data_IF_365236195171
#
_entry.id   IF_365236195171
#
_cell.length_a   1.000
_cell.length_b   1.000
_cell.length_c   1.000
_cell.angle_alpha   90.00
_cell.angle_beta   90.00
_cell.angle_gamma   90.00
#
_symmetry.space_group_name_H-M   'P 1'
#
loop_
_entity.id
_entity.type
_entity.pdbx_description
1 polymer ?
#
# COMPACT_ATOMS: atom_id res chain seq x y z
N UNK A 1 47.41 23.46 61.05
CA UNK A 1 47.41 22.22 60.52
C UNK A 1 46.06 22.64 59.66
N UNK A 2 46.42 21.79 58.44
CA UNK A 2 45.15 22.19 57.43
C UNK A 2 44.11 20.86 57.51
N UNK A 3 43.14 21.16 57.88
CA UNK A 3 42.02 20.04 57.77
C UNK A 3 41.37 20.01 56.19
N UNK A 4 41.25 18.82 55.65
CA UNK A 4 41.47 18.50 54.75
C UNK A 4 39.97 18.00 54.87
N UNK A 5 38.78 18.68 53.55
CA UNK A 5 37.69 18.34 53.84
C UNK A 5 37.50 17.65 52.25
N UNK A 6 37.55 15.89 52.78
CA UNK A 6 37.33 14.92 51.52
C UNK A 6 35.61 15.26 50.63
N UNK A 7 35.01 15.34 49.82
CA UNK A 7 34.17 15.77 48.90
C UNK A 7 33.88 14.36 48.42
N UNK A 8 32.95 13.65 49.08
CA UNK A 8 32.46 12.30 48.00
C UNK A 8 31.64 12.23 47.11
N UNK A 9 32.27 12.01 45.88
CA UNK A 9 31.29 12.39 44.86
C UNK A 9 30.13 10.86 44.53
N UNK A 10 28.86 11.11 44.70
CA UNK A 10 27.95 9.91 44.48
C UNK A 10 27.83 9.52 43.10
N UNK A 11 28.50 8.68 42.94
CA UNK A 11 28.40 7.52 41.65
C UNK A 11 27.05 6.98 41.26
N UNK A 12 26.65 8.11 40.59
CA UNK A 12 24.95 7.52 39.88
C UNK A 12 25.27 6.56 38.96
N UNK A 13 24.75 5.43 38.97
CA UNK A 13 24.65 4.15 38.35
C UNK A 13 23.53 4.30 37.42
N UNK A 14 23.51 5.21 36.34
CA UNK A 14 22.95 4.90 35.97
C UNK A 14 22.44 3.33 35.23
N UNK A 15 21.39 2.68 35.57
CA UNK A 15 21.18 1.27 35.14
C UNK A 15 19.95 1.87 33.95
N UNK A 16 20.60 2.32 32.48
CA UNK A 16 20.01 2.09 31.35
C UNK A 16 19.02 0.86 31.01
N UNK A 17 18.07 0.91 31.02
CA UNK A 17 16.52 0.01 30.68
C UNK A 17 17.31 -0.05 29.28
N UNK A 18 17.50 -0.94 29.08
CA UNK A 18 17.96 -1.26 27.31
C UNK A 18 16.28 -1.51 26.86
N UNK A 19 15.95 -0.60 25.93
CA UNK A 19 14.86 -1.33 25.29
C UNK A 19 15.14 -2.47 25.67
N UNK A 20 13.66 -3.10 24.57
CA UNK A 20 13.83 -4.19 24.25
C UNK A 20 14.39 -4.31 22.96
N UNK A 21 15.82 -5.16 21.80
CA UNK A 21 16.04 -5.13 21.04
C UNK A 21 14.13 -5.36 19.72
N UNK A 22 13.86 -4.32 19.33
CA UNK A 22 13.05 -4.46 18.07
C UNK A 22 13.00 -6.47 17.56
N UNK A 23 12.44 -7.17 17.81
CA UNK A 23 12.14 -8.61 16.99
C UNK A 23 11.49 -8.19 16.13
N UNK A 24 12.72 -9.15 15.07
CA UNK A 24 12.27 -8.87 13.72
C UNK A 24 10.72 -9.03 13.44
N UNK A 25 9.91 -8.53 12.71
CA UNK A 25 8.49 -8.85 11.81
C UNK A 25 8.64 -10.47 11.63
N UNK A 26 7.90 -11.52 12.02
CA UNK A 26 8.07 -12.33 11.43
C UNK A 26 7.06 -12.30 10.24
N UNK A 27 7.32 -13.25 9.61
CA UNK A 27 6.12 -13.24 8.03
C UNK A 27 5.25 -14.01 8.89
N UNK A 28 3.66 -13.55 8.08
CA UNK A 28 2.52 -14.33 8.63
C UNK A 28 2.38 -15.47 7.46
N UNK A 29 2.16 -16.70 7.70
CA UNK A 29 1.63 -17.76 6.76
C UNK A 29 -0.06 -17.74 6.11
N UNK A 30 0.36 -18.11 5.05
CA UNK A 30 -1.23 -17.52 3.95
C UNK A 30 -2.17 -18.15 4.78
N UNK A 31 -2.34 -19.39 5.88
CA UNK A 31 -3.52 -19.63 6.89
C UNK A 31 -3.88 -18.73 7.49
N UNK A 32 -2.82 -18.42 8.64
CA UNK A 32 -2.44 -17.76 9.32
C UNK A 32 -3.37 -16.05 8.69
N UNK A 33 -2.92 -15.61 8.07
CA UNK A 33 -3.31 -14.25 6.77
C UNK A 33 -4.98 -14.26 6.73
N UNK A 34 -5.28 -15.46 6.49
CA UNK A 34 -6.77 -16.02 6.37
C UNK A 34 -7.71 -15.88 7.54
N UNK A 35 -6.89 -16.47 8.65
CA UNK A 35 -7.60 -17.07 9.60
C UNK A 35 -7.93 -14.98 10.18
N UNK A 36 -6.84 -14.63 10.21
CA UNK A 36 -6.65 -13.64 10.69
C UNK A 36 -8.09 -12.23 10.53
N UNK A 37 -8.10 -12.61 8.65
CA UNK A 37 -9.11 -11.24 7.79
C UNK A 37 -10.34 -11.63 8.73
N UNK A 38 -10.36 -13.09 8.45
CA UNK A 38 -11.57 -13.31 8.75
C UNK A 38 -11.85 -13.77 10.33
N UNK A 39 -11.61 -13.89 11.16
CA UNK A 39 -11.16 -13.27 12.79
C UNK A 39 -12.03 -12.41 12.79
N UNK A 40 -11.28 -11.27 12.35
CA UNK A 40 -10.92 -9.59 13.04
C UNK A 40 -11.81 -8.28 11.82
N UNK A 41 -12.49 -9.19 10.51
CA UNK A 41 -13.45 -8.39 9.86
C UNK A 41 -14.82 -8.67 10.17
N UNK A 42 -15.59 -7.91 10.55
CA UNK A 42 -16.88 -7.57 10.65
C UNK A 42 -17.96 -7.93 9.44
N UNK A 43 -19.24 -7.98 9.31
CA UNK A 43 -19.54 -7.54 8.33
C UNK A 43 -19.90 -6.36 7.89
N UNK A 44 -20.07 -5.95 5.97
CA UNK A 44 -19.61 -4.48 5.53
C UNK A 44 -20.75 -3.56 6.05
N UNK A 45 -20.68 -2.43 6.59
CA UNK A 45 -21.34 -1.65 6.49
C UNK A 45 -22.14 -0.91 5.23
N UNK A 46 -22.83 -0.32 4.73
CA UNK A 46 -23.55 0.18 3.78
C UNK A 46 -22.40 1.08 3.05
N UNK A 47 -22.76 1.27 1.95
CA UNK A 47 -22.20 2.75 1.04
C UNK A 47 -22.68 2.84 -0.21
N UNK A 48 -22.62 4.02 -0.11
CA UNK A 48 -23.70 4.80 -1.63
C UNK A 48 -23.63 4.94 -3.25
N UNK A 49 -21.71 5.02 -2.59
CA UNK A 49 -20.86 4.95 -3.69
C UNK A 49 -19.82 4.32 -3.90
N UNK A 50 -19.07 4.12 -5.31
CA UNK A 50 -18.14 3.77 -5.40
C UNK A 50 -17.12 4.59 -4.99
N UNK A 51 -16.16 3.99 -4.39
CA UNK A 51 -14.94 4.90 -3.79
C UNK A 51 -13.26 3.74 -4.00
N UNK A 52 -13.14 4.04 -4.94
CA UNK A 52 -11.85 3.18 -5.30
C UNK A 52 -10.28 3.54 -5.23
N UNK A 53 -10.39 5.14 -4.98
CA UNK A 53 -9.22 6.39 -5.28
C UNK A 53 -9.65 7.29 -4.47
N UNK A 54 -8.30 7.33 -3.82
CA UNK A 54 -8.26 8.73 -2.36
C UNK A 54 -8.67 9.61 -3.30
N UNK A 55 -9.16 10.96 -2.43
CA UNK A 55 -9.42 11.99 -3.09
C UNK A 55 -8.80 13.08 -2.39
N UNK A 56 -7.82 12.62 -1.46
CA UNK A 56 -6.81 13.65 -0.68
C UNK A 56 -5.73 13.95 -1.61
N UNK A 57 -6.11 14.79 -2.27
CA UNK A 57 -4.90 16.26 -2.69
C UNK A 57 -3.59 16.09 -1.66
N UNK A 58 -3.81 16.06 -0.32
CA UNK A 58 -2.60 16.96 0.17
C UNK A 58 -2.31 15.66 0.90
N UNK A 59 -2.77 14.65 0.65
CA UNK A 59 -1.93 13.14 1.40
C UNK A 59 -0.34 12.78 1.61
N UNK A 60 0.73 13.81 0.73
CA UNK A 60 1.77 13.98 1.19
C UNK A 60 2.24 14.89 2.33
N UNK A 61 1.22 15.67 2.66
CA UNK A 61 1.75 17.14 3.26
C UNK A 61 2.33 16.58 4.45
N UNK A 62 1.60 15.80 5.27
CA UNK A 62 1.79 15.53 6.47
C UNK A 62 3.50 14.52 6.78
N UNK A 63 3.78 14.39 5.61
CA UNK A 63 5.60 13.07 5.50
C UNK A 63 6.13 14.05 6.07
N UNK A 64 7.05 15.51 5.68
CA UNK A 64 7.29 16.40 6.56
C UNK A 64 7.17 16.33 7.76
N UNK A 65 6.23 16.60 8.79
CA UNK A 65 6.02 16.45 9.70
C UNK A 65 6.13 15.17 10.53
N UNK A 66 5.69 14.22 9.74
CA UNK A 66 5.99 12.67 10.43
C UNK A 66 7.50 12.22 10.38
N UNK A 67 8.75 12.60 9.47
CA UNK A 67 10.46 12.78 9.57
C UNK A 67 10.59 13.45 11.12
N UNK A 68 10.16 14.85 10.86
CA UNK A 68 10.59 15.66 11.95
C UNK A 68 10.44 14.94 13.49
N UNK A 69 9.38 14.26 13.53
CA UNK A 69 8.74 14.22 14.59
C UNK A 69 9.37 12.16 15.00
N UNK A 70 10.24 11.70 13.93
CA UNK A 70 10.98 10.43 13.72
C UNK A 70 9.97 9.23 14.36
N UNK A 71 9.25 9.41 13.49
CA UNK A 71 7.89 8.32 13.13
C UNK A 71 8.34 7.63 12.20
N UNK A 72 8.99 6.26 12.50
CA UNK A 72 8.86 4.98 11.72
C UNK A 72 8.75 4.13 12.70
N UNK A 73 8.81 2.69 11.56
CA UNK A 73 8.83 1.53 12.30
C UNK A 73 6.99 1.41 12.68
N UNK A 74 7.08 -0.17 14.12
CA UNK A 74 5.87 0.31 14.80
C UNK A 74 4.93 -0.73 14.10
N UNK A 75 3.87 -0.47 13.95
CA UNK A 75 2.39 -1.14 13.34
C UNK A 75 1.76 0.22 12.70
N UNK A 76 1.52 0.19 11.56
CA UNK A 76 0.64 1.18 11.08
C UNK A 76 -1.16 0.54 11.07
N UNK A 77 -2.14 1.51 11.29
CA UNK A 77 -3.17 1.61 10.95
C UNK A 77 -4.00 3.35 9.74
N UNK A 78 -4.46 2.46 9.15
CA UNK A 78 -5.14 3.09 8.19
C UNK A 78 -6.37 3.29 7.22
N UNK A 79 -6.91 4.19 7.08
CA UNK A 79 -8.56 3.91 6.53
C UNK A 79 -8.59 4.42 5.22
N UNK A 80 -9.16 3.54 4.24
CA UNK A 80 -9.45 3.81 2.43
C UNK A 80 -8.75 3.34 2.28
N UNK A 81 -8.87 3.41 0.71
CA UNK A 81 -7.73 2.73 -0.43
C UNK A 81 -6.49 2.82 -0.44
N UNK A 82 -5.88 3.35 -1.68
CA UNK A 82 -4.17 2.89 -2.08
C UNK A 82 -3.35 4.08 -1.45
N UNK A 83 -3.40 5.59 -0.53
CA UNK A 83 -2.88 5.97 -0.03
C UNK A 83 -2.00 5.88 0.98
N UNK A 84 -2.98 4.52 2.16
CA UNK A 84 -2.30 3.21 2.93
C UNK A 84 -0.34 3.09 2.68
N UNK A 85 -0.37 2.36 0.83
CA UNK A 85 0.88 2.33 0.60
C UNK A 85 1.84 3.32 1.00
N UNK A 86 1.49 4.40 0.08
CA UNK A 86 2.61 5.27 0.39
C UNK A 86 3.13 5.84 1.97
N UNK A 87 2.14 5.67 2.72
CA UNK A 87 2.04 5.80 4.30
C UNK A 87 3.21 4.15 4.53
N UNK A 88 2.96 3.18 4.19
CA UNK A 88 3.23 2.40 4.81
C UNK A 88 4.87 1.95 4.06
N UNK A 89 4.99 2.58 2.92
CA UNK A 89 6.38 2.50 2.25
C UNK A 89 7.46 3.63 3.13
N UNK A 90 6.90 4.83 3.33
CA UNK A 90 7.50 5.77 3.64
C UNK A 90 7.80 5.48 5.41
N UNK A 91 6.91 4.85 5.95
CA UNK A 91 6.70 4.86 7.59
C UNK A 91 7.97 3.71 7.81
N UNK A 92 7.65 2.53 7.05
CA UNK A 92 8.46 1.24 7.01
C UNK A 92 7.86 0.69 8.36
N UNK A 93 6.40 0.32 8.87
CA UNK A 93 5.89 -0.67 9.77
C UNK A 93 6.23 -2.16 9.74
N UNK A 94 6.04 -2.65 10.77
CA UNK A 94 6.36 -4.31 10.90
C UNK A 94 4.80 -4.61 10.53
N UNK A 95 3.66 -4.56 10.36
CA UNK A 95 2.75 -4.76 10.46
C UNK A 95 1.59 -3.42 9.69
N UNK A 96 0.91 -3.43 8.63
CA UNK A 96 -0.10 -2.42 8.42
C UNK A 96 -1.35 -2.96 8.37
N UNK A 97 -2.47 -2.47 8.97
CA UNK A 97 -3.55 -2.95 9.17
C UNK A 97 -4.35 -1.71 8.75
N UNK A 98 -5.34 -2.56 7.82
CA UNK A 98 -6.16 -1.25 6.79
C UNK A 98 -7.54 -1.81 6.92
N UNK A 99 -8.28 -0.67 7.89
CA UNK A 99 -9.29 -0.89 8.71
C UNK A 99 -10.38 0.24 7.82
N UNK A 100 -11.69 -0.61 7.63
CA UNK A 100 -12.63 0.06 6.68
C UNK A 100 -13.99 -0.43 6.64
N UNK A 101 -14.84 0.38 6.94
CA UNK A 101 -16.65 -0.36 7.27
C UNK A 101 -16.64 -0.60 5.62
N UNK A 102 -16.32 -0.55 4.61
CA UNK A 102 -16.51 -1.19 3.37
C UNK A 102 -15.51 -2.31 3.07
N UNK A 103 -16.65 -3.68 3.08
CA UNK A 103 -15.77 -5.28 2.24
C UNK A 103 -15.21 -4.67 0.77
N UNK A 104 -15.84 -3.54 0.10
CA UNK A 104 -15.05 -3.85 -0.79
C UNK A 104 -13.47 -3.09 -0.74
N UNK A 105 -13.59 -2.00 0.18
CA UNK A 105 -12.10 -1.69 0.25
C UNK A 105 -11.04 -2.95 0.69
N UNK A 106 -11.54 -3.70 1.59
CA UNK A 106 -10.80 -4.99 1.77
C UNK A 106 -10.40 -5.66 0.72
N UNK A 107 -11.51 -5.96 -0.31
CA UNK A 107 -11.13 -6.80 -1.60
C UNK A 107 -9.97 -5.86 -2.75
N UNK A 108 -10.64 -4.40 -2.46
CA UNK A 108 -9.89 -3.93 -3.32
C UNK A 108 -8.24 -3.84 -2.75
N UNK A 109 -7.47 -3.81 -1.77
CA UNK A 109 -6.34 -4.30 -0.88
C UNK A 109 -6.18 -5.64 -1.21
N UNK A 110 -6.87 -7.05 -1.51
CA UNK A 110 -6.58 -7.71 -1.74
C UNK A 110 -6.39 -8.15 -3.34
N UNK A 111 -7.10 -7.37 -4.23
CA UNK A 111 -6.49 -6.94 -5.33
C UNK A 111 -5.22 -6.42 -5.27
N UNK A 112 -4.98 -5.58 -4.69
CA UNK A 112 -3.50 -4.78 -4.49
C UNK A 112 -2.30 -5.89 -4.43
N UNK A 113 -2.60 -7.02 -3.25
CA UNK A 113 -1.88 -7.55 -2.89
C UNK A 113 -1.43 -8.52 -3.66
N UNK A 114 -2.33 -9.50 -4.57
CA UNK A 114 -2.40 -10.38 -5.75
C UNK A 114 -1.52 -9.23 -7.28
N UNK A 115 -1.86 -8.08 -7.41
CA UNK A 115 -0.88 -7.40 -8.38
C UNK A 115 0.76 -7.15 -7.81
N UNK A 116 0.71 -6.67 -6.36
CA UNK A 116 2.25 -7.04 -6.03
C UNK A 116 3.21 -8.38 -6.31
N UNK A 117 2.30 -9.09 -6.16
CA UNK A 117 2.47 -10.71 -6.05
C UNK A 117 2.88 -10.80 -7.51
N UNK A 118 2.05 -10.40 -8.54
CA UNK A 118 2.88 -11.00 -9.88
C UNK A 118 3.42 -9.74 -10.52
N UNK A 119 3.75 -8.65 -10.24
CA UNK A 119 4.52 -7.36 -10.49
C UNK A 119 6.18 -8.00 -9.94
N UNK A 120 7.06 -7.86 -11.08
CA UNK A 120 8.66 -7.43 -10.85
C UNK A 120 8.77 -6.10 -10.52
N UNK A 121 8.21 -5.44 -11.43
CA UNK A 121 8.77 -3.75 -10.57
C UNK A 121 7.37 -2.97 -10.58
N UNK A 122 7.14 -1.51 -10.66
CA UNK A 122 6.04 -0.44 -10.96
C UNK A 122 5.45 -0.63 -11.91
N UNK A 123 6.01 -0.31 -13.37
CA UNK A 123 5.45 -0.70 -14.45
C UNK A 123 4.44 -1.64 -14.93
N UNK A 124 4.85 -2.58 -14.28
CA UNK A 124 4.28 -3.79 -14.12
C UNK A 124 2.94 -4.18 -13.50
N UNK A 125 3.17 -3.34 -12.17
CA UNK A 125 1.99 -3.30 -11.27
C UNK A 125 1.01 -1.85 -11.81
N UNK A 126 1.61 -1.39 -12.64
CA UNK A 126 0.47 -0.53 -13.26
C UNK A 126 -0.08 -1.06 -14.30
N UNK A 127 0.61 -1.66 -15.59
CA UNK A 127 0.22 -2.21 -16.17
C UNK A 127 -0.98 -3.84 -15.79
N UNK A 128 -0.97 -4.40 -15.09
CA UNK A 128 -1.56 -5.28 -14.69
C UNK A 128 -2.64 -4.69 -13.81
N UNK A 129 -2.85 -3.33 -12.79
CA UNK A 129 -4.00 -2.63 -12.46
C UNK A 129 -5.00 -2.30 -13.65
N UNK A 130 -3.64 -1.39 -14.73
CA UNK A 130 -5.24 -0.70 -15.60
C UNK A 130 -5.29 -1.78 -16.69
N UNK A 131 -4.86 -2.99 -17.33
CA UNK A 131 -4.93 -3.73 -17.65
C UNK A 131 -4.09 -3.52 -19.43
N UNK A 132 -3.47 -2.51 -19.29
CA UNK A 132 -2.60 -2.27 -20.00
C UNK A 132 -1.51 -2.71 -20.46
N UNK A 133 -0.69 -3.78 -21.50
CA UNK A 133 0.36 -4.59 -21.64
C UNK A 133 1.39 -3.33 -21.70
N UNK A 134 2.71 -4.26 -21.46
CA UNK A 134 3.65 -3.48 -21.43
C UNK A 134 4.44 -3.46 -23.05
N UNK A 135 4.42 -2.47 -23.82
CA UNK A 135 5.09 -2.78 -24.86
C UNK A 135 6.80 -3.76 -24.52
N UNK A 136 7.12 -3.61 -25.10
CA UNK A 136 9.04 -4.51 -25.35
C UNK A 136 10.03 -3.32 -25.35
N UNK A 137 9.43 -2.49 -25.99
CA UNK A 137 10.43 -1.21 -26.57
C UNK A 137 10.49 0.10 -26.08
N UNK A 138 9.36 0.03 -25.27
CA UNK A 138 8.80 1.70 -24.91
C UNK A 138 8.70 1.59 -23.45
N UNK A 139 8.60 0.09 -22.82
CA UNK A 139 8.35 0.21 -20.84
C UNK A 139 9.04 1.12 -20.69
N UNK A 140 8.56 2.18 -19.35
CA UNK A 140 9.88 2.81 -18.47
C UNK A 140 10.36 2.25 -17.52
N UNK A 141 11.91 2.65 -17.74
CA UNK A 141 12.69 2.12 -16.72
C UNK A 141 12.61 2.14 -15.12
N UNK A 142 13.32 1.02 -14.91
CA UNK A 142 13.19 1.30 -13.43
C UNK A 142 13.46 2.26 -12.28
N UNK A 143 14.36 2.99 -13.02
CA UNK A 143 14.18 4.55 -12.37
C UNK A 143 13.62 5.73 -12.70
N UNK A 144 12.69 5.01 -13.47
CA UNK A 144 11.97 6.49 -13.59
C UNK A 144 11.18 6.85 -12.80
N UNK A 145 11.08 8.09 -13.18
CA UNK A 145 10.00 9.13 -11.69
C UNK A 145 8.84 8.06 -12.04
N UNK A 146 7.70 8.41 -11.38
CA UNK A 146 6.15 8.27 -11.09
C UNK A 146 5.84 9.09 -12.47
N UNK A 147 5.83 10.42 -13.11
CA UNK A 147 5.57 10.81 -13.70
C UNK A 147 5.65 10.36 -15.53
N UNK A 148 6.59 9.42 -15.80
CA UNK A 148 7.30 8.94 -16.48
C UNK A 148 6.19 7.58 -16.65
N UNK A 149 6.28 7.11 -15.97
CA UNK A 149 5.18 5.97 -15.39
C UNK A 149 3.49 6.38 -15.73
N UNK A 150 3.12 7.29 -15.30
CA UNK A 150 1.74 7.82 -15.58
C UNK A 150 1.72 8.49 -17.26
N UNK A 151 2.64 9.48 -17.90
CA UNK A 151 2.83 9.41 -18.98
C UNK A 151 2.72 8.20 -19.85
N UNK A 152 3.72 7.48 -20.07
CA UNK A 152 3.22 6.41 -20.41
C UNK A 152 1.79 5.80 -20.24
N UNK A 153 1.31 5.55 -18.83
CA UNK A 153 -0.04 4.98 -19.43
C UNK A 153 -1.39 5.60 -19.81
N UNK A 154 -0.68 6.95 -19.54
CA UNK A 154 -1.70 7.69 -20.79
C UNK A 154 -2.11 7.41 -21.74
N UNK A 155 -0.97 6.79 -22.54
CA UNK A 155 -0.95 6.46 -24.19
C UNK A 155 -1.38 5.14 -24.07
N UNK A 156 -0.76 4.00 -23.12
CA UNK A 156 -0.82 2.75 -23.71
C UNK A 156 -1.96 2.61 -23.67
N UNK A 157 -2.27 1.49 -24.62
CA UNK A 157 -3.93 1.29 -25.09
C UNK A 157 -4.30 -0.23 -24.33
N UNK A 158 -5.77 -0.32 -23.80
CA UNK A 158 -6.11 -1.12 -23.12
C UNK A 158 -6.24 -2.78 -23.49
N UNK A 159 -5.90 -3.49 -23.22
CA UNK A 159 -6.25 -5.20 -23.97
C UNK A 159 -6.98 -6.02 -22.73
N UNK A 160 -8.23 -5.91 -23.19
CA UNK A 160 -9.04 -7.03 -22.94
C UNK A 160 -8.94 -8.24 -22.19
N UNK A 161 -8.61 -9.05 -23.22
CA UNK A 161 -7.90 -10.23 -23.38
C UNK A 161 -6.45 -10.69 -21.89
N UNK A 162 -6.09 -9.51 -22.11
CA UNK A 162 -4.89 -9.42 -20.99
C UNK A 162 -5.44 -9.09 -19.62
N UNK A 163 -6.31 -8.43 -19.48
CA UNK A 163 -7.37 -7.90 -18.43
C UNK A 163 -8.04 -9.49 -17.85
N UNK A 164 -8.68 -9.53 -18.30
CA UNK A 164 -9.18 -10.71 -18.48
C UNK A 164 -8.62 -12.17 -17.88
N UNK A 165 -7.49 -12.63 -18.50
CA UNK A 165 -6.28 -13.22 -18.41
C UNK A 165 -5.74 -13.10 -16.78
N UNK A 166 -5.68 -12.14 -16.50
CA UNK A 166 -4.88 -11.18 -15.56
C UNK A 166 -5.96 -11.31 -13.76
N UNK A 167 -7.40 -10.81 -14.10
CA UNK A 167 -8.41 -11.51 -13.39
C UNK A 167 -8.46 -12.85 -12.74
N UNK A 168 -8.58 -13.59 -13.82
CA UNK A 168 -8.19 -15.39 -13.58
C UNK A 168 -7.11 -15.64 -12.69
N UNK A 169 -6.14 -15.52 -12.95
CA UNK A 169 -4.68 -15.10 -12.12
C UNK A 169 -4.73 -14.79 -11.04
N UNK A 170 -5.78 -13.24 -10.66
CA UNK A 170 -5.68 -13.22 -9.37
C UNK A 170 -6.61 -13.80 -8.30
N UNK A 171 -7.91 -14.23 -9.10
CA UNK A 171 -8.66 -15.38 -8.59
C UNK A 171 -7.93 -16.54 -8.05
N UNK A 172 -7.44 -17.32 -8.99
CA UNK A 172 -6.49 -18.63 -8.12
C UNK A 172 -5.50 -17.70 -7.24
N UNK A 173 -4.95 -17.01 -7.48
CA UNK A 173 -3.72 -16.55 -6.32
C UNK A 173 -4.06 -16.70 -5.02
N UNK A 174 -5.42 -15.39 -4.93
CA UNK A 174 -6.14 -14.74 -3.45
C UNK A 174 -7.04 -16.90 -2.84
N UNK A 175 -7.32 -17.38 -3.87
CA UNK A 175 -8.73 -18.50 -2.93
C UNK A 175 -7.49 -19.40 -2.80
N UNK A 176 -6.66 -20.13 -3.51
CA UNK A 176 -5.45 -20.84 -3.47
C UNK A 176 -4.39 -20.94 -2.94
N UNK A 177 -3.50 -20.08 -3.36
CA UNK A 177 -2.21 -19.59 -2.16
C UNK A 177 -1.94 -18.94 -1.18
N UNK A 178 -3.38 -17.95 -1.09
CA UNK A 178 -3.55 -17.38 -0.17
C UNK A 178 -4.45 -17.77 0.70
N UNK A 179 -5.11 -18.78 0.52
CA UNK A 179 -5.72 -19.65 1.14
C UNK A 179 -7.23 -18.31 1.63
N UNK A 180 -7.78 -17.78 1.13
CA UNK A 180 -8.72 -16.99 1.28
C UNK A 180 -10.29 -17.44 0.81
N UNK A 181 -10.88 -17.39 1.63
CA UNK A 181 -12.29 -17.82 1.72
C UNK A 181 -12.86 -16.49 1.07
N UNK A 182 -13.39 -16.66 -0.42
CA UNK A 182 -14.28 -15.59 -1.09
C UNK A 182 -15.25 -16.34 -1.88
N UNK A 183 -16.27 -15.44 -1.31
CA UNK A 183 -17.79 -16.19 -1.77
C UNK A 183 -17.95 -15.59 -3.42
N UNK A 184 -19.45 -16.20 -4.01
CA UNK A 184 -19.04 -15.42 -5.30
C UNK A 184 -19.17 -13.85 -5.36
N UNK A 185 -20.04 -13.37 -4.56
CA UNK A 185 -20.08 -11.88 -4.81
C UNK A 185 -18.80 -11.17 -4.01
N UNK A 186 -18.02 -11.38 -3.61
CA UNK A 186 -16.46 -11.19 -3.17
C UNK A 186 -15.90 -11.12 -4.58
N UNK A 187 -15.53 -12.15 -4.95
CA UNK A 187 -15.33 -12.31 -6.54
C UNK A 187 -15.58 -11.46 -7.50
N UNK A 188 -17.23 -11.34 -7.45
CA UNK A 188 -17.90 -10.43 -8.68
C UNK A 188 -17.28 -8.76 -8.22
N UNK A 189 -17.38 -8.45 -6.80
CA UNK A 189 -17.32 -7.08 -6.35
C UNK A 189 -15.58 -7.19 -6.88
N UNK A 190 -14.82 -7.88 -6.92
CA UNK A 190 -13.44 -7.54 -7.04
C UNK A 190 -13.20 -7.62 -8.48
N UNK A 191 -13.90 -8.05 -9.12
CA UNK A 191 -13.73 -8.21 -10.91
C UNK A 191 -14.24 -6.98 -10.99
N UNK A 192 -15.74 -6.12 -10.64
CA UNK A 192 -16.46 -4.86 -10.85
C UNK A 192 -15.08 -4.02 -10.35
N UNK A 193 -14.42 -4.00 -9.26
CA UNK A 193 -13.26 -3.02 -8.70
C UNK A 193 -11.98 -3.04 -9.88
N UNK A 194 -11.49 -4.16 -9.98
CA UNK A 194 -10.33 -4.44 -11.53
C UNK A 194 -11.07 -3.62 -12.43
N UNK A 195 -12.15 -4.23 -13.20
CA UNK A 195 -12.88 -3.52 -14.18
C UNK A 195 -13.05 -2.00 -14.30
N UNK A 196 -13.16 -0.97 -13.02
CA UNK A 196 -13.37 0.34 -12.95
C UNK A 196 -12.22 0.70 -13.32
N UNK A 197 -10.56 0.34 -12.83
CA UNK A 197 -9.64 0.17 -13.02
C UNK A 197 -9.30 0.56 -14.50
N UNK A 198 -9.64 -0.67 -15.16
CA UNK A 198 -9.16 -1.23 -16.52
C UNK A 198 -9.97 -0.01 -17.60
N UNK A 199 -11.26 0.30 -17.53
CA UNK A 199 -12.23 0.76 -18.10
C UNK A 199 -11.82 2.55 -18.05
N UNK A 200 -11.68 2.70 -16.64
CA UNK A 200 -11.83 4.12 -16.48
C UNK A 200 -9.69 4.71 -16.51
N UNK A 201 -8.96 3.59 -16.71
CA UNK A 201 -7.36 3.74 -16.34
C UNK A 201 -6.89 4.58 -15.54
N UNK A 202 -6.24 5.47 -15.56
CA UNK A 202 -5.98 7.06 -14.82
C UNK A 202 -6.71 8.03 -14.85
N UNK A 203 -7.71 8.00 -15.36
CA UNK A 203 -8.64 9.17 -15.00
C UNK A 203 -9.87 8.19 -13.78
N UNK A 204 -9.73 7.54 -13.54
CA UNK A 204 -10.52 7.18 -12.00
C UNK A 204 -10.88 7.94 -11.02
N UNK A 205 -11.82 8.31 -10.57
CA UNK A 205 -11.48 9.55 -9.35
C UNK A 205 -12.98 9.05 -8.54
N UNK A 206 -13.10 9.88 -7.60
CA UNK A 206 -14.38 10.06 -6.52
C UNK A 206 -15.55 10.48 -7.73
N UNK A 207 -16.73 10.47 -7.86
CA UNK A 207 -16.86 10.96 -8.84
C UNK A 207 -18.50 12.02 -8.51
N UNK A 208 -18.23 12.43 -7.00
CA UNK A 208 -19.49 13.02 -6.65
C UNK A 208 -18.47 14.49 -6.03
N UNK A 209 -16.92 14.57 -6.02
CA UNK A 209 -16.86 15.84 -5.36
C UNK A 209 -15.60 16.21 -6.55
N UNK A 210 -14.94 17.68 -6.60
CA UNK A 210 -14.09 17.74 -7.55
C UNK A 210 -12.55 17.29 -6.95
N UNK A 211 -12.08 16.32 -7.11
CA UNK A 211 -11.06 15.53 -6.08
C UNK A 211 -10.01 14.95 -7.43
N UNK A 212 -8.70 14.84 -7.35
CA UNK A 212 -7.39 14.31 -8.11
C UNK A 212 -8.14 12.99 -8.30
N UNK A 213 -7.92 12.63 -10.02
CA UNK A 213 -7.91 11.48 -10.13
C UNK A 213 -6.81 10.45 -10.26
N UNK A 214 -6.81 9.35 -10.64
CA UNK A 214 -5.62 8.50 -10.20
C UNK A 214 -4.29 8.98 -10.69
N UNK A 215 -4.44 9.10 -11.62
CA UNK A 215 -2.92 10.41 -12.36
C UNK A 215 -2.88 11.49 -11.69
N UNK A 216 -3.78 11.72 -11.23
CA UNK A 216 -3.52 13.24 -10.66
C UNK A 216 -2.48 12.72 -9.21
N UNK A 217 -3.43 11.99 -8.84
CA UNK A 217 -2.97 11.31 -7.06
C UNK A 217 -1.63 10.89 -7.11
N UNK A 218 -1.22 10.25 -8.39
CA UNK A 218 0.04 9.55 -8.92
C UNK A 218 0.91 10.83 -8.30
N UNK A 219 0.66 12.10 -8.78
CA UNK A 219 1.54 13.10 -9.45
C UNK A 219 1.72 14.05 -8.50
N UNK A 220 0.77 13.67 -7.31
CA UNK A 220 0.44 14.97 -6.06
C UNK A 220 2.11 15.06 -5.74
N UNK A 221 2.43 16.14 -4.45
CA UNK A 221 3.37 16.54 -4.03
C UNK A 221 3.28 16.87 -2.47
N UNK A 222 4.79 16.95 -2.31
CA UNK A 222 4.82 17.03 -0.80
C UNK A 222 4.76 18.91 -0.74
N UNK A 223 4.92 19.33 1.27
CA UNK A 223 5.14 20.75 0.90
C UNK A 223 6.59 21.47 0.28
N UNK A 224 7.53 20.79 0.24
CA UNK A 224 8.59 20.73 -0.15
C UNK A 224 8.66 20.74 -2.42
N UNK A 225 7.23 20.53 -2.31
CA UNK A 225 7.58 20.07 -4.45
C UNK A 225 7.83 18.59 -4.71
N UNK A 226 8.24 17.69 -3.99
CA UNK A 226 8.39 16.25 -3.90
C UNK A 226 7.35 15.25 -3.97
N UNK A 227 7.17 14.38 -5.48
CA UNK A 227 6.70 13.35 -5.92
C UNK A 227 7.24 12.37 -4.58
N UNK A 228 6.33 11.85 -3.89
CA UNK A 228 7.13 11.07 -2.76
C UNK A 228 5.73 9.76 -2.70
N UNK A 229 4.90 9.55 -3.76
CA UNK A 229 4.27 8.09 -3.92
C UNK A 229 5.20 7.08 -3.93
N UNK A 230 4.50 5.86 -3.33
CA UNK A 230 4.99 4.90 -3.94
C UNK A 230 5.80 4.10 -5.07
N UNK A 231 4.87 4.44 -5.87
CA UNK A 231 5.49 4.29 -6.92
C UNK A 231 6.38 5.47 -8.04
N UNK A 232 6.93 6.41 -7.19
CA UNK A 232 8.05 7.07 -7.46
C UNK A 232 9.52 6.09 -6.95
N UNK A 233 9.55 5.31 -6.35
CA UNK A 233 10.59 4.74 -6.08
C UNK A 233 10.66 3.23 -6.22
N UNK A 234 11.74 2.69 -7.04
CA UNK A 234 11.62 1.29 -6.91
C UNK A 234 12.23 0.31 -5.58
N UNK A 235 13.00 1.08 -4.56
CA UNK A 235 13.13 0.52 -3.13
C UNK A 235 11.90 0.63 -2.77
N UNK A 236 10.92 1.54 -2.86
CA UNK A 236 9.67 1.63 -2.06
C UNK A 236 8.39 0.61 -2.39
N UNK A 237 8.25 0.56 -3.65
CA UNK A 237 7.74 -0.56 -4.01
C UNK A 237 8.18 -2.01 -3.83
N UNK A 238 9.73 -2.34 -4.06
CA UNK A 238 9.84 -3.55 -3.22
C UNK A 238 9.53 -3.78 -2.06
N UNK A 239 10.05 -2.44 -0.94
CA UNK A 239 9.18 -3.01 -0.02
C UNK A 239 8.01 -3.48 0.39
N UNK A 240 7.23 -2.54 -0.39
CA UNK A 240 5.50 -3.03 -0.13
C UNK A 240 5.20 -4.34 -1.28
N UNK A 241 5.73 -4.66 -1.64
CA UNK A 241 5.87 -6.06 -2.23
C UNK A 241 6.23 -7.60 -1.13
N UNK A 242 7.34 -6.50 -1.09
CA UNK A 242 7.83 -7.83 0.22
C UNK A 242 7.04 -7.80 1.22
N UNK A 243 6.33 -7.02 1.98
CA UNK A 243 5.27 -6.99 2.95
C UNK A 243 3.98 -7.85 2.24
N UNK A 244 3.43 -7.51 0.79
CA UNK A 244 2.40 -8.29 0.93
C UNK A 244 2.89 -10.00 1.02
N UNK A 245 4.10 -10.27 0.34
CA UNK A 245 4.53 -11.63 0.32
C UNK A 245 4.72 -12.00 1.70
N UNK A 246 4.71 -11.46 2.94
CA UNK A 246 5.27 -11.89 3.78
C UNK A 246 3.87 -12.24 4.54
N UNK A 247 2.55 -11.56 3.93
CA UNK A 247 1.45 -11.54 4.21
C UNK A 247 0.94 -10.22 5.43
N UNK A 248 1.92 -8.83 5.67
CA UNK A 248 2.33 -8.22 7.04
C UNK A 248 1.24 -7.20 6.49
N UNK A 249 0.89 -6.68 5.30
CA UNK A 249 -0.59 -5.63 4.84
C UNK A 249 -1.58 -6.69 5.20
N UNK A 250 -2.76 -6.27 6.29
CA UNK A 250 -4.11 -6.62 6.68
C UNK A 250 -5.16 -6.23 6.41
N UNK A 251 -6.06 -5.97 5.12
CA UNK A 251 -6.87 -5.56 5.22
C UNK A 251 -7.62 -6.41 5.81
N UNK A 252 -8.67 -5.00 6.66
CA UNK A 252 -10.15 -5.85 7.85
C UNK A 252 -11.52 -4.89 7.48
#
# INVERSE_FOLDING_TARGET
MKSHIAAAFPFLLLLGVAAPAERDARPITASQFAELIERISEEGGAFWNDNYVSNEASYLHPLGKLRELEIHGGVYLGVGPNQNLTYIAKLRPRYAFIIDIRRQNLLEHLLFKALFHYSRNRAEYLSMLLGRPLDAGGAPREDAGVDELVRYFESAEPSAAYHHRNQARIRLFLTRACRLRLNEQDLQTMEKIHRAFFTRGLQIKYDYIPVPTYGEFLLETDLEGRNQNFLNSAAEFRYLKRLHEENRIVPV
#
